data_IF_286251124513
#
_entry.id   IF_286251124513
#
_cell.length_a   1.000
_cell.length_b   1.000
_cell.length_c   1.000
_cell.angle_alpha   90.00
_cell.angle_beta   90.00
_cell.angle_gamma   90.00
#
_symmetry.space_group_name_H-M   'P 1'
#
loop_
_entity.id
_entity.type
_entity.pdbx_description
1 polymer ?
#
# COMPACT_ATOMS: atom_id res chain seq x y z
N UNK A 1 3.23 -0.07 -14.74
CA UNK A 1 2.14 0.37 -14.41
C UNK A 1 1.87 -0.46 -16.24
N UNK A 2 0.74 -0.38 -16.55
CA UNK A 2 -0.01 -0.34 -18.13
C UNK A 2 -0.23 1.28 -18.32
N UNK A 3 0.62 1.50 -18.68
CA UNK A 3 0.29 2.93 -19.23
C UNK A 3 -0.57 3.55 -20.24
N UNK A 4 -0.99 2.37 -21.43
CA UNK A 4 -1.58 2.66 -22.77
C UNK A 4 -3.21 2.43 -22.06
N UNK A 5 -3.44 1.66 -21.04
CA UNK A 5 -4.44 1.07 -20.50
C UNK A 5 -4.74 2.65 -19.94
N UNK A 6 -4.66 3.11 -18.88
CA UNK A 6 -4.26 4.52 -18.22
C UNK A 6 -5.04 5.05 -19.22
N UNK A 7 -4.07 5.74 -19.95
CA UNK A 7 -4.31 6.70 -21.24
C UNK A 7 -5.56 6.24 -21.57
N UNK A 8 -6.03 5.05 -21.69
CA UNK A 8 -7.34 4.74 -22.55
C UNK A 8 -8.53 5.25 -21.89
N UNK A 9 -8.36 4.74 -20.24
CA UNK A 9 -9.42 5.06 -19.10
C UNK A 9 -9.38 6.75 -19.24
N UNK A 10 -8.38 7.30 -19.07
CA UNK A 10 -8.35 8.83 -19.22
C UNK A 10 -9.31 9.75 -20.03
N UNK A 11 -9.12 9.08 -21.57
CA UNK A 11 -9.45 9.59 -22.69
C UNK A 11 -11.05 9.05 -23.00
N UNK A 12 -11.68 8.16 -21.68
CA UNK A 12 -12.77 7.43 -21.69
C UNK A 12 -13.69 8.79 -20.75
N UNK A 13 -12.94 9.25 -20.13
CA UNK A 13 -13.39 10.17 -18.96
C UNK A 13 -12.87 10.37 -17.54
N UNK A 14 -12.00 9.12 -17.23
CA UNK A 14 -11.85 9.22 -15.94
C UNK A 14 -10.77 10.12 -15.72
N UNK A 15 -11.12 10.78 -14.50
CA UNK A 15 -10.30 11.81 -13.60
C UNK A 15 -9.83 12.17 -12.16
N UNK A 16 -10.14 10.40 -12.08
CA UNK A 16 -9.54 9.92 -10.70
C UNK A 16 -8.75 9.14 -10.71
N UNK A 17 -7.42 8.92 -10.08
CA UNK A 17 -6.28 7.67 -10.25
C UNK A 17 -6.63 7.35 -8.41
N UNK A 18 -6.38 6.23 -8.34
CA UNK A 18 -6.30 5.95 -6.58
C UNK A 18 -5.10 4.53 -7.01
N UNK A 19 -4.14 5.29 -6.42
CA UNK A 19 -2.72 5.44 -6.60
C UNK A 19 -2.84 4.00 -5.23
N UNK A 20 -2.17 2.61 -5.09
CA UNK A 20 -1.24 1.60 -4.01
C UNK A 20 -0.11 1.91 -4.24
N UNK A 21 0.97 2.64 -2.49
CA UNK A 21 1.91 2.88 -2.80
C UNK A 21 2.66 3.24 -1.83
N UNK A 22 3.27 1.62 -1.30
CA UNK A 22 3.75 0.64 -1.20
C UNK A 22 2.48 -0.04 -2.67
N UNK A 23 2.15 -0.70 -3.09
CA UNK A 23 1.02 -1.75 -3.81
C UNK A 23 0.94 -2.90 -3.02
N UNK A 24 0.00 -3.44 -2.61
CA UNK A 24 -0.98 -4.03 -1.77
C UNK A 24 -1.86 -5.13 -2.68
N UNK A 25 -1.81 -6.28 -2.95
CA UNK A 25 -1.33 -7.66 -2.51
C UNK A 25 0.76 -7.78 -3.02
N UNK A 26 0.61 -7.14 -4.38
CA UNK A 26 2.26 -7.71 -4.68
C UNK A 26 3.54 -7.45 -3.83
N UNK A 27 3.04 -6.41 -3.49
CA UNK A 27 4.88 -5.60 -2.59
C UNK A 27 5.30 -5.07 -3.13
N UNK A 28 4.98 -4.17 -4.23
CA UNK A 28 5.77 -3.39 -5.22
C UNK A 28 6.12 -2.25 -4.52
N UNK A 29 7.47 -1.90 -4.33
CA UNK A 29 7.49 -0.05 -4.03
C UNK A 29 7.86 0.50 -6.10
N UNK A 30 7.64 1.38 -5.97
CA UNK A 30 7.14 1.97 -7.16
C UNK A 30 8.59 2.57 -7.66
N UNK A 31 9.36 2.21 -8.30
CA UNK A 31 10.69 3.13 -8.50
C UNK A 31 10.47 4.78 -9.14
N UNK A 32 11.44 5.74 -9.14
CA UNK A 32 10.69 7.08 -9.62
C UNK A 32 10.68 7.52 -10.75
N UNK A 33 11.10 6.52 -11.42
CA UNK A 33 10.77 6.75 -13.49
C UNK A 33 9.63 6.17 -13.67
N UNK A 34 9.04 5.11 -12.50
CA UNK A 34 7.71 4.77 -13.09
C UNK A 34 6.80 5.33 -12.50
N UNK A 35 7.20 6.15 -11.20
CA UNK A 35 5.94 7.06 -10.84
C UNK A 35 6.23 8.17 -12.18
N UNK A 36 7.20 9.10 -11.99
CA UNK A 36 7.02 10.03 -13.49
C UNK A 36 6.79 9.37 -14.28
N UNK A 37 6.93 8.35 -15.10
CA UNK A 37 5.82 8.22 -16.41
C UNK A 37 4.29 8.25 -15.95
N UNK A 38 3.46 7.54 -14.69
CA UNK A 38 2.41 7.76 -14.46
C UNK A 38 2.21 8.97 -14.23
N UNK A 39 2.49 9.81 -13.58
CA UNK A 39 2.47 11.13 -13.64
C UNK A 39 2.36 11.98 -14.71
N UNK A 40 3.05 11.87 -15.94
CA UNK A 40 3.39 12.47 -17.11
C UNK A 40 1.79 12.18 -17.65
N UNK A 41 1.03 10.85 -17.60
CA UNK A 41 -0.31 10.66 -18.27
C UNK A 41 -1.30 11.32 -17.28
N UNK A 42 -0.72 11.52 -15.76
CA UNK A 42 -2.36 12.27 -15.10
C UNK A 42 -2.27 13.80 -15.70
N UNK A 43 -0.66 14.56 -15.93
CA UNK A 43 -0.83 15.85 -16.20
C UNK A 43 -1.55 16.18 -17.02
N UNK A 44 -1.32 14.98 -18.67
CA UNK A 44 -1.92 15.41 -19.95
C UNK A 44 -3.36 15.29 -19.77
N UNK A 45 -3.43 14.84 -18.91
CA UNK A 45 -5.49 14.45 -18.64
C UNK A 45 -5.94 15.09 -17.25
N UNK A 46 -5.17 15.61 -16.84
CA UNK A 46 -6.07 17.00 -16.02
C UNK A 46 -6.48 15.97 -15.04
N UNK A 47 -5.52 14.26 -14.43
CA UNK A 47 -6.23 13.11 -13.35
C UNK A 47 -5.59 13.98 -12.14
N UNK A 48 -6.65 13.73 -11.37
CA UNK A 48 -6.12 14.03 -9.97
C UNK A 48 -6.29 12.49 -9.68
N UNK A 49 -4.59 12.25 -8.43
CA UNK A 49 -4.47 11.21 -8.03
C UNK A 49 -4.78 11.10 -6.67
N UNK A 50 -4.96 9.95 -5.86
CA UNK A 50 -5.14 9.95 -4.45
C UNK A 50 -4.18 8.59 -4.08
N UNK A 51 -3.41 9.21 -3.58
CA UNK A 51 -2.08 7.93 -3.30
C UNK A 51 -2.07 7.54 -1.86
N UNK A 52 -2.63 6.27 -2.04
CA UNK A 52 -2.06 5.19 -0.75
C UNK A 52 -1.54 4.69 -0.71
N UNK A 53 -0.59 5.86 0.74
CA UNK A 53 0.86 5.30 0.82
C UNK A 53 1.04 5.00 2.52
N UNK A 54 -0.34 4.15 2.97
CA UNK A 54 -0.57 3.56 4.44
C UNK A 54 0.78 2.70 4.60
N UNK A 55 1.39 2.01 3.25
CA UNK A 55 2.34 1.12 3.92
C UNK A 55 4.04 1.90 3.16
N UNK A 56 4.17 2.99 3.17
CA UNK A 56 5.59 3.51 3.01
C UNK A 56 6.29 3.31 4.10
N UNK A 57 6.24 3.40 5.54
CA UNK A 57 7.17 3.04 6.55
C UNK A 57 7.65 1.69 6.67
N UNK A 58 6.96 0.65 5.76
CA UNK A 58 6.76 -0.83 5.80
C UNK A 58 7.90 -1.40 4.36
N UNK A 59 8.97 -0.82 4.04
CA UNK A 59 10.21 -1.11 2.81
C UNK A 59 11.21 -1.94 3.33
N UNK A 60 11.30 -3.16 2.40
CA UNK A 60 12.53 -3.70 3.08
C UNK A 60 13.88 -3.06 2.47
N UNK A 61 14.77 -3.16 3.48
CA UNK A 61 16.03 -2.68 3.47
C UNK A 61 16.75 -2.72 1.93
N UNK A 62 17.60 -1.78 1.83
CA UNK A 62 17.77 -0.94 0.35
C UNK A 62 16.88 -0.59 -0.67
N UNK A 63 15.82 -0.71 -0.31
CA UNK A 63 15.07 -0.47 -1.21
C UNK A 63 14.05 0.79 -0.30
N UNK A 64 13.67 2.47 -1.05
CA UNK A 64 13.19 3.56 -0.81
C UNK A 64 12.03 3.72 -1.54
N UNK A 65 10.58 3.91 -0.42
CA UNK A 65 9.53 4.53 -1.12
C UNK A 65 10.03 6.09 -1.32
N UNK A 66 9.43 6.05 -2.73
CA UNK A 66 9.32 7.44 -2.94
C UNK A 66 7.38 8.55 -2.79
N UNK A 67 7.63 9.21 -1.77
CA UNK A 67 6.50 9.89 -1.50
C UNK A 67 5.80 10.56 -2.74
N UNK A 68 5.09 9.97 -3.70
CA UNK A 68 4.23 10.47 -5.15
C UNK A 68 4.34 12.16 -5.22
N UNK A 69 3.65 12.90 -4.18
CA UNK A 69 3.69 14.29 -4.08
C UNK A 69 4.66 15.29 -3.99
N UNK A 70 6.28 14.17 -3.75
CA UNK A 70 7.47 15.01 -3.96
C UNK A 70 7.71 15.11 -5.70
N UNK A 71 7.06 14.39 -6.36
CA UNK A 71 7.74 14.26 -7.96
C UNK A 71 7.24 14.94 -9.01
N UNK A 72 6.05 15.56 -8.54
CA UNK A 72 5.24 16.78 -9.26
C UNK A 72 4.74 17.97 -8.13
N UNK A 73 4.48 19.12 -8.62
CA UNK A 73 3.95 20.17 -8.43
C UNK A 73 2.55 20.27 -9.11
N UNK A 74 2.82 20.12 -10.88
CA UNK A 74 1.51 19.99 -11.67
C UNK A 74 0.10 19.32 -11.21
N UNK A 75 0.85 18.15 -11.13
CA UNK A 75 -0.55 16.94 -10.53
C UNK A 75 -1.06 17.15 -9.35
N UNK A 76 -2.56 17.46 -8.96
CA UNK A 76 -3.03 17.29 -7.54
C UNK A 76 -2.96 16.13 -7.46
N UNK A 77 -2.45 15.87 -6.35
CA UNK A 77 -2.42 14.80 -5.52
C UNK A 77 -3.14 14.96 -4.10
N UNK A 78 -3.78 13.97 -3.73
CA UNK A 78 -3.99 14.00 -2.11
C UNK A 78 -3.57 12.50 -1.66
N UNK A 79 -2.22 12.56 -0.63
CA UNK A 79 -2.02 11.64 0.19
C UNK A 79 -2.00 10.87 1.52
N UNK A 80 -2.70 9.57 1.44
CA UNK A 80 -3.22 8.96 2.72
C UNK A 80 -1.97 8.49 3.15
N UNK A 81 -2.15 8.90 4.84
CA UNK A 81 -1.34 8.33 5.07
C UNK A 81 -1.39 7.69 6.65
N UNK A 82 -1.26 6.68 7.57
CA UNK A 82 -1.61 5.98 8.78
C UNK A 82 -0.17 5.59 9.66
N UNK A 83 -0.21 5.27 10.77
CA UNK A 83 0.45 4.66 11.93
C UNK A 83 0.27 3.25 11.80
N UNK A 84 -0.92 2.91 11.45
CA UNK A 84 -1.55 2.12 11.61
C UNK A 84 -1.35 0.49 10.84
N UNK A 85 -0.47 0.60 9.63
CA UNK A 85 -0.27 -0.44 9.79
C UNK A 85 1.59 -0.61 10.24
N UNK A 86 2.24 0.06 10.01
CA UNK A 86 3.76 0.51 10.57
C UNK A 86 3.53 -0.37 12.11
N UNK A 87 2.62 0.28 12.86
CA UNK A 87 2.92 -0.07 14.17
C UNK A 87 1.89 -0.90 14.55
N UNK A 88 0.92 -1.76 14.01
CA UNK A 88 -0.10 -2.72 14.45
C UNK A 88 -1.24 -1.96 15.12
N UNK A 89 -1.62 -0.99 14.75
CA UNK A 89 -2.75 -0.07 15.71
C UNK A 89 -4.04 0.00 15.03
N UNK A 90 -4.61 -0.37 13.94
CA UNK A 90 -5.66 -0.03 13.14
C UNK A 90 -6.80 0.19 14.20
N UNK A 91 -6.89 -0.67 15.11
CA UNK A 91 -8.04 -0.86 16.11
C UNK A 91 -8.31 0.49 16.79
N UNK A 92 -7.35 1.44 16.49
CA UNK A 92 -7.14 2.81 17.16
C UNK A 92 -7.85 4.08 16.01
N UNK A 93 -7.90 3.62 14.80
CA UNK A 93 -8.93 4.39 13.79
C UNK A 93 -8.19 6.08 13.57
N UNK A 94 -7.39 6.08 13.43
CA UNK A 94 -6.68 7.63 13.07
C UNK A 94 -5.93 7.33 11.58
N UNK A 95 -5.87 8.31 10.82
CA UNK A 95 -5.78 8.78 9.62
C UNK A 95 -5.08 10.05 9.24
N UNK A 96 -3.97 9.95 8.23
CA UNK A 96 -3.53 11.31 7.84
C UNK A 96 -4.02 11.79 6.07
N UNK A 97 -4.44 12.67 5.64
CA UNK A 97 -4.95 13.32 4.32
C UNK A 97 -3.82 14.02 4.39
N UNK A 98 -2.45 14.30 3.58
CA UNK A 98 -1.67 15.40 2.94
C UNK A 98 -2.54 15.95 1.82
N UNK A 99 -3.10 17.56 1.74
CA UNK A 99 -3.90 17.93 0.95
C UNK A 99 -3.06 19.47 0.57
N UNK A 100 -1.73 19.31 -0.44
CA UNK A 100 -0.98 20.93 -0.62
C UNK A 100 -2.22 21.66 -0.89
N UNK A 101 -3.20 21.22 -1.99
CA UNK A 101 -4.52 22.35 -2.71
C UNK A 101 -4.83 22.80 -1.39
N UNK A 102 -5.25 23.83 -1.23
CA UNK A 102 -6.70 24.46 -0.06
C UNK A 102 -8.24 24.05 -0.36
N UNK A 103 -8.58 24.43 -1.90
CA UNK A 103 -9.65 24.21 -2.31
C UNK A 103 -10.27 22.82 -1.96
N UNK A 104 -9.17 21.87 -2.45
CA UNK A 104 -9.15 21.19 -2.00
C UNK A 104 -9.83 19.87 -0.84
N UNK A 105 -8.38 20.87 -0.04
CA UNK A 105 -8.31 20.03 1.15
C UNK A 105 -9.69 20.79 2.14
N UNK A 106 -10.21 21.96 1.80
CA UNK A 106 -11.62 22.33 2.20
C UNK A 106 -12.82 21.93 2.07
N UNK A 107 -12.44 21.61 0.69
CA UNK A 107 -13.79 20.83 0.24
C UNK A 107 -13.83 18.73 0.84
N UNK A 108 -13.04 18.35 0.87
CA UNK A 108 -12.83 17.18 1.92
C UNK A 108 -13.10 17.09 3.08
N UNK A 109 -12.69 18.57 4.12
CA UNK A 109 -13.03 18.33 5.21
C UNK A 109 -14.89 18.75 5.33
N UNK A 110 -15.21 19.40 4.65
CA UNK A 110 -16.32 20.04 4.57
C UNK A 110 -17.09 18.41 3.88
N UNK A 111 -17.02 17.99 3.38
CA UNK A 111 -17.43 16.01 3.29
C UNK A 111 -17.13 15.59 4.20
N UNK A 112 -16.27 14.90 4.77
CA UNK A 112 -15.55 14.76 6.11
C UNK A 112 -17.09 15.03 7.67
N UNK A 113 -16.70 16.53 7.40
CA UNK A 113 -18.17 16.89 8.41
C UNK A 113 -19.28 16.40 8.21
N UNK A 114 -20.14 16.74 6.92
CA UNK A 114 -21.53 16.24 6.54
C UNK A 114 -21.32 14.63 7.38
N UNK A 115 -20.33 13.57 6.72
CA UNK A 115 -20.13 12.33 7.33
C UNK A 115 -20.04 12.24 8.80
N UNK A 116 -19.87 13.15 9.20
CA UNK A 116 -19.11 12.64 10.61
C UNK A 116 -18.27 11.59 10.86
N UNK A 117 -17.54 12.27 10.13
CA UNK A 117 -15.90 11.18 9.97
C UNK A 117 -14.76 11.77 10.63
N UNK A 118 -14.77 12.81 11.11
CA UNK A 118 -13.82 13.44 11.59
C UNK A 118 -13.35 13.20 13.54
N UNK A 119 -14.28 11.99 13.75
CA UNK A 119 -14.34 11.16 15.25
C UNK A 119 -12.29 10.63 15.82
N UNK A 120 -11.89 11.78 16.21
CA UNK A 120 -10.48 10.89 16.91
C UNK A 120 -10.95 11.30 18.05
N UNK A 121 -10.10 9.92 18.77
CA UNK A 121 -10.21 9.85 20.51
C UNK A 121 -8.95 10.42 21.01
N UNK A 122 -9.16 10.59 22.45
CA UNK A 122 -7.95 10.97 23.03
C UNK A 122 -6.72 9.91 22.67
N UNK A 123 -6.83 8.36 22.51
CA UNK A 123 -6.27 7.01 22.39
C UNK A 123 -5.50 7.27 20.94
N UNK A 124 -6.35 7.60 20.26
CA UNK A 124 -6.26 7.65 18.63
C UNK A 124 -4.98 8.44 18.56
N UNK A 125 -5.12 9.85 19.51
CA UNK A 125 -4.55 11.43 19.13
C UNK A 125 -2.70 10.63 20.14
N UNK A 126 -3.04 10.10 20.91
CA UNK A 126 -1.47 9.84 21.37
C UNK A 126 -0.41 8.76 21.03
N UNK A 127 -1.59 7.69 20.34
CA UNK A 127 -1.16 6.44 19.40
C UNK A 127 -0.32 7.30 18.05
N UNK A 128 -1.10 8.22 17.97
CA UNK A 128 -0.76 9.10 16.61
C UNK A 128 1.08 9.50 16.78
N UNK A 129 1.09 10.25 17.75
CA UNK A 129 1.90 10.90 17.70
C UNK A 129 3.43 10.11 18.70
N UNK A 130 2.95 8.71 19.45
CA UNK A 130 4.18 8.06 20.14
C UNK A 130 4.78 7.33 19.11
N UNK A 131 3.81 6.90 18.06
CA UNK A 131 4.24 5.82 16.76
C UNK A 131 5.24 6.77 15.85
N UNK A 132 5.51 7.92 15.48
CA UNK A 132 5.75 8.74 14.82
C UNK A 132 7.33 9.14 15.81
N UNK A 133 6.74 9.61 16.88
CA UNK A 133 8.01 10.70 17.59
C UNK A 133 9.09 9.50 18.27
N UNK A 134 8.73 8.37 18.49
CA UNK A 134 9.59 7.19 19.34
C UNK A 134 9.78 5.94 18.85
N UNK A 135 8.89 5.82 17.94
CA UNK A 135 8.44 4.14 17.46
C UNK A 135 9.29 4.10 16.04
N UNK A 136 10.09 4.58 15.80
CA UNK A 136 10.93 4.24 15.15
C UNK A 136 12.44 3.18 15.36
N UNK A 137 13.04 3.13 16.64
CA UNK A 137 13.56 1.95 17.18
C UNK A 137 13.13 1.00 16.71
N UNK A 138 11.66 0.47 17.45
CA UNK A 138 10.97 -0.44 17.24
C UNK A 138 10.41 -1.37 15.56
N UNK A 139 10.22 0.59 15.28
CA UNK A 139 10.31 -0.52 13.30
C UNK A 139 11.30 -0.84 12.32
N UNK A 140 12.47 -0.25 13.20
CA UNK A 140 13.79 -0.75 12.21
C UNK A 140 13.96 -2.35 12.97
N UNK A 141 13.78 -2.73 14.13
CA UNK A 141 13.76 -4.04 14.06
C UNK A 141 12.82 -4.80 13.52
N UNK A 142 11.61 -4.66 13.52
CA UNK A 142 10.75 -5.09 12.94
C UNK A 142 10.82 -5.03 11.29
N UNK A 143 11.81 -4.09 10.83
CA UNK A 143 11.94 -4.49 8.96
C UNK A 143 13.13 -5.59 9.11
N UNK A 144 13.86 -5.53 9.78
CA UNK A 144 14.68 -6.69 9.71
C UNK A 144 14.27 -7.84 9.82
N UNK A 145 13.25 -8.06 11.12
CA UNK A 145 12.43 -9.23 11.61
C UNK A 145 11.80 -9.93 10.31
N UNK A 146 11.22 -8.73 9.40
CA UNK A 146 10.41 -8.95 8.24
C UNK A 146 10.99 -9.69 7.22
N UNK A 147 12.52 -9.44 6.93
CA UNK A 147 12.88 -9.08 5.73
C UNK A 147 13.49 -10.72 5.70
N UNK A 148 13.99 -11.04 7.10
CA UNK A 148 14.48 -12.79 7.18
C UNK A 148 12.79 -13.72 7.40
N UNK A 149 11.96 -12.86 7.55
CA UNK A 149 10.49 -14.08 7.79
C UNK A 149 10.63 -14.50 6.26
N UNK A 150 10.33 -13.43 5.27
CA UNK A 150 10.71 -13.17 3.69
C UNK A 150 11.47 -14.41 3.12
N UNK A 151 13.29 -13.75 3.79
CA UNK A 151 13.50 -14.92 3.08
C UNK A 151 13.61 -16.52 3.35
N UNK A 152 13.22 -16.52 4.80
CA UNK A 152 13.05 -18.12 5.33
C UNK A 152 11.82 -18.84 4.53
N UNK A 153 10.75 -18.23 4.13
CA UNK A 153 9.38 -18.05 3.57
C UNK A 153 10.11 -18.99 1.87
N UNK A 154 10.61 -17.84 1.17
CA UNK A 154 11.06 -17.96 0.13
C UNK A 154 12.08 -19.58 0.26
N UNK A 155 13.08 -19.66 0.90
CA UNK A 155 13.77 -20.49 0.71
C UNK A 155 12.72 -22.24 1.31
N UNK A 156 11.88 -22.21 1.93
CA UNK A 156 11.11 -23.11 2.37
C UNK A 156 9.90 -23.78 0.89
N UNK A 157 9.32 -22.56 0.62
CA UNK A 157 8.71 -22.63 -0.82
C UNK A 157 9.30 -23.23 -2.28
N UNK A 158 10.78 -22.97 -2.48
CA UNK A 158 11.58 -23.20 -3.14
C UNK A 158 12.42 -24.83 -3.03
N UNK A 159 12.64 -25.37 -1.78
CA UNK A 159 12.77 -26.14 -1.25
C UNK A 159 11.38 -27.52 -1.06
N UNK A 160 10.65 -27.41 -0.69
CA UNK A 160 9.52 -28.22 -0.17
C UNK A 160 8.34 -27.92 -0.72
N UNK A 161 7.96 -26.84 -1.70
CA UNK A 161 7.02 -26.75 -2.58
C UNK A 161 7.08 -25.97 -3.64
N UNK A 162 7.39 -26.44 -4.70
CA UNK A 162 8.07 -25.70 -5.90
C UNK A 162 6.89 -25.57 -6.77
N UNK A 163 5.73 -25.93 -6.59
CA UNK A 163 4.53 -25.68 -7.53
C UNK A 163 3.91 -23.97 -7.01
N UNK A 164 4.54 -23.14 -5.57
CA UNK A 164 3.95 -22.35 -5.15
C UNK A 164 5.15 -21.40 -5.13
N UNK A 165 4.47 -20.62 -6.22
CA UNK A 165 5.89 -19.62 -6.08
C UNK A 165 5.45 -18.06 -5.48
N UNK A 166 6.36 -17.69 -4.97
CA UNK A 166 6.34 -16.12 -4.25
C UNK A 166 6.73 -15.05 -5.33
N UNK A 167 5.87 -14.07 -5.77
CA UNK A 167 6.22 -12.88 -6.04
C UNK A 167 6.99 -11.75 -5.11
N UNK A 168 8.38 -11.63 -5.84
CA UNK A 168 8.92 -11.57 -4.54
C UNK A 168 8.46 -9.79 -4.08
N UNK A 169 8.36 -9.58 -2.98
CA UNK A 169 8.02 -8.36 -2.28
C UNK A 169 8.99 -7.41 -1.68
N UNK A 170 8.88 -6.20 -2.39
CA UNK A 170 9.76 -5.09 -1.93
C UNK A 170 9.61 -4.69 -1.06
N UNK A 171 8.56 -4.48 -0.50
CA UNK A 171 7.59 -3.97 1.20
C UNK A 171 6.45 -4.47 1.42
N UNK A 172 5.74 -4.09 2.38
CA UNK A 172 4.79 -4.25 2.92
C UNK A 172 5.47 -5.47 4.16
N UNK A 173 4.25 -6.39 4.76
CA UNK A 173 4.59 -7.42 4.97
C UNK A 173 3.37 -8.55 4.86
N UNK A 174 2.96 -8.38 3.58
CA UNK A 174 2.11 -9.46 2.64
C UNK A 174 3.24 -10.18 1.70
N UNK A 175 3.17 -11.25 2.00
CA UNK A 175 3.63 -12.02 0.77
C UNK A 175 2.43 -12.81 -0.46
N UNK A 176 2.51 -12.45 -1.61
CA UNK A 176 1.70 -12.82 -2.76
C UNK A 176 2.70 -13.88 -3.37
N UNK A 177 1.43 -14.86 -3.64
CA UNK A 177 1.65 -16.66 -3.91
C UNK A 177 0.71 -16.54 -4.89
N UNK A 178 1.60 -17.23 -5.73
CA UNK A 178 1.26 -18.05 -6.98
C UNK A 178 1.17 -19.53 -6.97
N UNK A 179 -0.49 -19.85 -7.01
CA UNK A 179 -0.76 -21.14 -6.44
C UNK A 179 -0.78 -21.68 -8.03
N UNK A 180 -1.06 -20.85 -9.22
CA UNK A 180 -1.39 -21.60 -10.46
C UNK A 180 -1.29 -22.99 -10.75
N UNK A 181 -0.09 -23.31 -10.52
CA UNK A 181 0.88 -24.69 -11.22
C UNK A 181 0.12 -25.80 -9.86
N UNK A 182 -0.96 -25.47 -9.43
CA UNK A 182 -1.76 -26.50 -8.05
C UNK A 182 -3.16 -27.05 -9.23
N UNK A 183 -3.41 -26.21 -9.85
CA UNK A 183 -4.32 -27.19 -11.23
C UNK A 183 -6.08 -26.57 -10.24
N UNK A 184 -5.82 -25.93 -9.21
CA UNK A 184 -7.17 -25.67 -8.67
C UNK A 184 -7.53 -24.26 -8.81
N UNK A 185 -8.69 -24.43 -8.62
CA UNK A 185 -9.64 -22.51 -8.64
C UNK A 185 -9.68 -22.08 -7.58
N UNK A 186 -9.86 -20.87 -7.35
CA UNK A 186 -9.88 -19.93 -6.28
C UNK A 186 -10.81 -20.69 -5.18
N UNK A 187 -11.65 -21.57 -5.36
CA UNK A 187 -13.14 -21.88 -4.32
C UNK A 187 -11.74 -23.45 -3.83
N UNK A 188 -11.47 -23.92 -4.48
CA UNK A 188 -10.48 -25.19 -4.25
C UNK A 188 -9.65 -25.04 -3.65
N UNK A 189 -8.76 -23.71 -3.87
CA UNK A 189 -7.35 -23.36 -3.24
C UNK A 189 -7.81 -22.77 -1.94
N UNK A 190 -8.88 -21.76 -1.68
CA UNK A 190 -9.20 -21.23 -0.34
C UNK A 190 -9.66 -23.23 0.70
N UNK A 191 -10.41 -23.35 -0.12
CA UNK A 191 -11.20 -25.32 0.89
C UNK A 191 -9.37 -25.57 1.50
N UNK A 192 -9.17 -25.93 0.17
CA UNK A 192 -7.06 -26.61 0.17
C UNK A 192 -6.28 -26.11 1.76
N UNK A 193 -6.28 -24.70 1.57
CA UNK A 193 -5.78 -23.40 2.52
C UNK A 193 -6.07 -24.41 4.29
N UNK A 194 -7.42 -23.89 3.84
CA UNK A 194 -8.03 -23.89 5.41
C UNK A 194 -8.28 -25.37 5.81
N UNK A 195 -9.18 -25.69 4.80
CA UNK A 195 -9.57 -27.26 5.69
C UNK A 195 -8.42 -28.76 5.59
N UNK A 196 -7.62 -28.54 4.64
CA UNK A 196 -6.33 -29.54 4.67
C UNK A 196 -4.75 -29.33 4.99
N UNK A 197 -4.31 -27.69 4.50
CA UNK A 197 -3.31 -27.22 5.51
C UNK A 197 -3.16 -26.74 6.23
N UNK A 198 -4.47 -25.99 7.15
CA UNK A 198 -4.61 -25.79 8.23
C UNK A 198 -4.06 -24.06 8.64
N UNK A 199 -4.07 -23.86 7.00
CA UNK A 199 -3.43 -22.27 7.05
C UNK A 199 -4.68 -21.62 6.56
N UNK A 200 -4.66 -19.99 7.64
CA UNK A 200 -5.76 -19.31 6.42
C UNK A 200 -5.05 -17.96 5.67
N UNK A 201 -5.10 -18.32 4.51
CA UNK A 201 -4.49 -16.94 3.97
C UNK A 201 -5.76 -16.05 3.09
N UNK A 202 -5.40 -14.80 2.61
CA UNK A 202 -6.42 -14.68 1.70
C UNK A 202 -6.55 -14.87 0.38
N UNK A 203 -7.44 -15.18 -0.07
CA UNK A 203 -7.62 -15.63 -1.27
C UNK A 203 -7.74 -14.99 -2.27
#
# INVERSE_FOLDING_TARGET
>A
FDLDDLERCAMEGGRLLILCSPHNPVGRVWQSEELRALLAVCEEHDITVISDEIHADLVYPCIKHVPLATLSDKVNIVTAIAPSKTFNIPGLGLSALVVPNKADRAAIAKAFGILHVSASNPFSIVAFEAAYCEGAPWLDALLAYLAGTRDMVREFLRQYLPQIKMIEPEGTYLLWLDCRAMGLNDKQLKDFFVREAGVGLSP
#
